data_IF_310943095761
#
_entry.id   IF_310943095761
#
_cell.length_a   1.000
_cell.length_b   1.000
_cell.length_c   1.000
_cell.angle_alpha   90.00
_cell.angle_beta   90.00
_cell.angle_gamma   90.00
#
_symmetry.space_group_name_H-M   'P 1'
#
loop_
_entity.id
_entity.type
_entity.pdbx_description
1 polymer ?
#
# COMPACT_ATOMS: atom_id res chain seq x y z
N UNK A 1 26.65 15.60 3.92
CA UNK A 1 25.41 16.34 3.25
C UNK A 1 24.73 15.52 2.48
N UNK A 2 23.26 15.57 2.42
CA UNK A 2 22.48 14.59 1.88
C UNK A 2 22.24 15.35 0.59
N UNK A 3 22.13 14.70 -0.51
CA UNK A 3 21.86 14.83 -2.14
C UNK A 3 20.62 15.65 -2.50
N UNK A 4 19.59 15.66 -1.52
CA UNK A 4 18.10 15.75 -1.77
C UNK A 4 18.05 17.08 -0.63
N UNK A 5 16.35 17.45 -0.69
CA UNK A 5 15.92 18.28 0.39
C UNK A 5 15.12 17.43 1.06
N UNK A 6 15.21 17.67 2.25
CA UNK A 6 14.10 17.04 3.48
C UNK A 6 13.31 17.68 3.68
N UNK A 7 12.15 17.26 3.81
CA UNK A 7 10.95 17.78 3.93
C UNK A 7 9.86 17.34 5.47
N UNK A 8 10.21 18.36 6.38
CA UNK A 8 9.67 17.69 7.29
C UNK A 8 8.22 17.72 7.83
N UNK A 9 6.98 16.70 7.73
CA UNK A 9 5.83 17.41 7.98
C UNK A 9 5.67 16.09 9.56
N UNK A 10 5.33 17.57 10.77
CA UNK A 10 5.26 16.58 12.15
C UNK A 10 3.75 16.46 12.32
N UNK A 11 3.08 15.28 12.74
CA UNK A 11 2.00 14.94 12.67
C UNK A 11 1.83 14.49 14.58
N UNK A 12 0.84 15.35 14.87
CA UNK A 12 0.19 15.32 16.19
C UNK A 12 -1.36 14.52 16.60
N UNK A 13 -1.80 14.56 17.23
CA UNK A 13 -3.07 13.96 17.93
C UNK A 13 -3.89 14.18 16.89
N UNK A 14 -4.07 15.68 16.31
CA UNK A 14 -5.09 16.47 15.69
C UNK A 14 -5.11 16.11 14.10
N UNK A 15 -3.89 16.00 14.26
CA UNK A 15 -3.47 15.53 12.17
C UNK A 15 -3.74 13.98 11.77
N UNK A 16 -4.24 13.14 12.03
CA UNK A 16 -4.63 11.85 12.27
C UNK A 16 -5.05 11.51 10.66
N UNK A 17 -5.25 10.45 10.53
CA UNK A 17 -5.76 9.88 9.06
C UNK A 17 -5.29 9.88 8.09
N UNK A 18 -5.54 10.25 6.86
CA UNK A 18 -4.69 10.69 5.62
C UNK A 18 -4.24 11.85 6.14
N UNK A 19 -2.79 11.33 5.96
CA UNK A 19 -1.25 12.34 5.92
C UNK A 19 -0.47 12.65 4.99
N UNK A 20 -0.36 11.53 4.23
CA UNK A 20 0.29 12.21 2.40
C UNK A 20 -0.60 11.32 1.66
N UNK A 21 -0.63 12.43 0.49
CA UNK A 21 -1.12 11.58 -0.84
C UNK A 21 -0.99 12.35 -1.84
N UNK A 22 -0.47 11.26 -2.90
CA UNK A 22 -0.20 11.22 -4.41
C UNK A 22 -0.43 10.57 -5.94
N UNK A 23 -0.31 10.43 -6.59
CA UNK A 23 -0.60 9.90 -7.59
C UNK A 23 -0.45 8.67 -7.63
N UNK A 24 0.64 8.16 -6.79
CA UNK A 24 0.95 6.47 -6.76
C UNK A 24 0.46 6.04 -5.25
N UNK A 25 0.80 7.10 -4.29
CA UNK A 25 0.23 6.23 -2.85
C UNK A 25 -0.81 6.90 -1.68
N UNK A 26 -1.26 6.24 -0.98
CA UNK A 26 -1.79 7.16 0.00
C UNK A 26 -1.39 6.84 1.77
N UNK A 27 -0.96 7.88 2.17
CA UNK A 27 -0.11 7.28 3.94
C UNK A 27 -1.25 8.29 4.88
N UNK A 28 -1.67 7.19 5.73
CA UNK A 28 -2.64 7.24 7.00
C UNK A 28 -2.00 6.99 8.11
N UNK A 29 -2.15 7.55 9.05
CA UNK A 29 -1.71 7.69 10.27
C UNK A 29 -2.74 7.49 11.32
N UNK A 30 -2.59 6.35 12.36
CA UNK A 30 -3.63 6.17 13.43
C UNK A 30 -2.95 6.38 14.78
N UNK A 31 -3.20 6.58 15.68
CA UNK A 31 -2.84 6.73 17.34
C UNK A 31 -2.45 5.03 17.64
N UNK A 32 -1.31 4.31 18.46
CA UNK A 32 -0.81 3.74 18.87
C UNK A 32 -0.70 3.94 20.66
N UNK A 33 -1.46 3.22 21.29
CA UNK A 33 -1.22 2.79 23.10
C UNK A 33 0.44 2.47 23.30
N UNK A 34 0.52 3.30 23.60
CA UNK A 34 2.62 3.51 24.06
C UNK A 34 2.67 4.38 25.07
N UNK A 35 3.49 4.14 26.14
CA UNK A 35 3.49 5.47 27.72
C UNK A 35 3.86 6.95 26.69
N UNK A 36 4.46 6.89 25.54
CA UNK A 36 4.55 8.63 24.73
C UNK A 36 3.14 8.12 23.91
N UNK A 37 3.40 9.73 23.60
CA UNK A 37 2.71 9.55 21.55
C UNK A 37 3.61 8.62 20.46
N UNK A 38 2.87 7.72 20.26
CA UNK A 38 3.40 7.15 19.43
C UNK A 38 2.69 6.90 17.76
N UNK A 39 2.47 6.86 16.95
CA UNK A 39 1.87 6.60 15.87
C UNK A 39 1.92 5.41 14.80
N UNK A 40 0.93 4.50 14.24
CA UNK A 40 1.92 3.65 12.86
C UNK A 40 1.30 4.38 11.94
N UNK A 41 2.19 3.69 11.13
CA UNK A 41 1.65 4.40 9.26
C UNK A 41 1.26 3.14 8.31
N UNK A 42 -0.08 3.30 7.44
CA UNK A 42 -0.12 2.54 6.53
C UNK A 42 0.01 3.37 5.34
N UNK A 43 0.36 2.40 4.03
CA UNK A 43 1.11 2.99 3.02
C UNK A 43 0.46 2.27 2.12
N UNK A 44 -0.71 3.09 1.69
CA UNK A 44 -1.89 2.35 0.56
C UNK A 44 -0.87 2.47 -1.17
N UNK A 45 -0.43 1.70 -1.54
CA UNK A 45 -0.09 1.89 -2.98
C UNK A 45 -1.43 2.01 -3.96
N UNK A 46 -1.58 2.93 -4.94
CA UNK A 46 -2.56 3.39 -5.66
C UNK A 46 -2.46 1.58 -6.60
N UNK A 47 -3.73 1.40 -7.57
CA UNK A 47 -4.13 0.64 -7.81
C UNK A 47 -3.05 0.73 -9.29
N UNK A 48 -2.27 -0.02 -10.16
CA UNK A 48 -1.59 -0.16 -11.49
C UNK A 48 -2.54 -0.40 -12.80
N UNK A 49 -2.36 0.64 -13.42
CA UNK A 49 -2.87 0.77 -14.46
C UNK A 49 -2.91 -0.64 -15.37
N UNK A 50 -3.24 -1.42 -16.39
CA UNK A 50 -3.26 -2.39 -17.13
C UNK A 50 -1.51 -1.83 -17.99
N UNK A 51 -0.95 -3.45 -18.39
CA UNK A 51 0.38 -2.87 -19.13
C UNK A 51 -0.19 -3.49 -21.09
N UNK A 52 0.45 -2.02 -22.04
CA UNK A 52 -0.25 -2.91 -22.93
C UNK A 52 0.88 -3.55 -23.61
N UNK A 53 0.45 -4.72 -24.29
CA UNK A 53 0.90 -6.08 -25.11
C UNK A 53 1.46 -5.39 -26.24
N UNK A 54 2.25 -4.43 -26.18
CA UNK A 54 3.55 -4.32 -27.37
C UNK A 54 3.43 -5.34 -28.27
N UNK A 55 3.89 -6.35 -28.23
CA UNK A 55 4.37 -7.77 -29.10
C UNK A 55 2.59 -7.98 -29.60
N UNK A 56 1.94 -8.36 -29.02
CA UNK A 56 0.42 -8.69 -30.05
C UNK A 56 0.12 -7.28 -30.74
N UNK A 57 0.06 -6.30 -30.24
CA UNK A 57 0.03 -5.51 -31.20
C UNK A 57 0.66 -5.37 -32.54
N UNK A 58 1.94 -5.56 -32.36
CA UNK A 58 2.98 -5.88 -33.43
C UNK A 58 2.39 -6.84 -34.79
N UNK A 59 2.04 -7.85 -33.93
CA UNK A 59 1.60 -8.59 -34.26
C UNK A 59 0.07 -8.95 -35.46
N UNK A 60 -0.34 -8.16 -34.40
CA UNK A 60 -1.68 -8.00 -34.86
C UNK A 60 -2.00 -6.26 -36.35
N UNK A 61 -0.73 -6.25 -36.41
CA UNK A 61 -0.66 -5.27 -37.83
C UNK A 61 -0.75 -3.76 -37.27
N UNK A 62 -0.98 -3.49 -35.74
CA UNK A 62 -0.50 -2.20 -35.65
C UNK A 62 0.82 -1.57 -35.96
N UNK A 63 1.29 -0.22 -36.49
CA UNK A 63 2.12 0.31 -36.27
C UNK A 63 2.67 1.34 -35.09
N UNK A 64 3.81 0.72 -34.91
CA UNK A 64 4.63 1.78 -33.55
C UNK A 64 4.10 3.22 -33.80
N UNK A 65 3.71 3.91 -32.94
CA UNK A 65 3.42 4.83 -33.19
C UNK A 65 1.79 5.93 -32.35
N UNK A 66 0.98 6.90 -32.58
CA UNK A 66 0.38 7.16 -31.90
C UNK A 66 -1.15 6.41 -31.57
N UNK A 67 -0.93 5.37 -32.40
CA UNK A 67 -2.53 4.57 -32.11
C UNK A 67 -1.82 3.61 -30.91
N UNK A 68 -0.93 3.10 -30.54
CA UNK A 68 -0.46 2.55 -29.20
C UNK A 68 -0.68 3.60 -28.20
N UNK A 69 -0.33 4.74 -28.36
CA UNK A 69 -0.72 5.85 -27.43
C UNK A 69 -2.53 5.50 -26.84
N UNK A 70 -3.52 5.49 -28.04
CA UNK A 70 -4.66 5.61 -27.93
C UNK A 70 -5.21 4.56 -27.59
N UNK A 71 -4.83 3.41 -28.04
CA UNK A 71 -5.13 2.04 -27.55
C UNK A 71 -4.78 1.75 -26.10
N UNK A 72 -3.70 2.52 -25.86
CA UNK A 72 -3.04 2.34 -23.65
C UNK A 72 -4.22 3.38 -23.13
N UNK A 73 -4.95 4.02 -23.97
CA UNK A 73 -5.88 4.86 -23.13
C UNK A 73 -7.37 4.40 -23.25
N UNK A 74 -7.75 3.04 -23.61
CA UNK A 74 -8.44 2.39 -23.97
C UNK A 74 -9.33 2.57 -24.83
N UNK A 75 -8.72 3.15 -26.25
CA UNK A 75 -9.56 3.31 -27.00
C UNK A 75 -9.12 3.05 -28.43
N UNK A 76 -10.38 2.02 -29.06
CA UNK A 76 -10.45 1.24 -29.69
C UNK A 76 -10.01 1.76 -31.31
N UNK A 77 -8.92 1.28 -32.03
CA UNK A 77 -8.54 1.53 -33.20
C UNK A 77 -9.33 1.13 -34.36
N UNK A 78 -9.26 1.71 -35.75
CA UNK A 78 -9.44 1.29 -37.11
C UNK A 78 -8.44 1.10 -37.98
N UNK A 79 -7.54 -0.35 -37.97
CA UNK A 79 -6.19 0.21 -39.26
C UNK A 79 -6.75 0.59 -40.82
N UNK A 80 -5.95 1.04 -41.62
CA UNK A 80 -6.27 1.56 -43.36
C UNK A 80 -6.76 0.76 -43.69
N UNK A 81 -6.44 -0.78 -43.41
CA UNK A 81 -7.17 -1.94 -44.08
C UNK A 81 -8.65 -2.60 -43.96
N UNK A 82 -9.02 -1.61 -42.52
CA UNK A 82 -10.06 -1.71 -42.11
C UNK A 82 -10.33 -2.77 -41.31
N UNK A 83 -8.67 -3.20 -40.49
CA UNK A 83 -8.86 -4.20 -39.45
C UNK A 83 -9.24 -3.26 -38.07
N UNK A 84 -10.07 -4.25 -36.87
CA UNK A 84 -11.22 -3.33 -36.20
C UNK A 84 -9.54 -3.94 -34.93
N UNK A 85 -9.41 -3.02 -33.94
CA UNK A 85 -8.49 -3.37 -33.05
C UNK A 85 -8.98 -3.11 -31.66
N UNK A 86 -9.51 -3.69 -30.65
CA UNK A 86 -10.41 -3.92 -29.45
C UNK A 86 -9.31 -3.31 -28.09
N UNK A 87 -9.23 -1.99 -27.81
CA UNK A 87 -8.23 -1.51 -26.78
C UNK A 87 -7.97 -2.56 -25.69
N UNK A 88 -9.19 -3.25 -24.95
CA UNK A 88 -9.14 -3.95 -24.40
C UNK A 88 -8.59 -5.56 -24.03
N UNK A 89 -8.04 -5.96 -25.47
CA UNK A 89 -7.63 -7.32 -25.52
C UNK A 89 -6.60 -7.58 -25.62
N UNK A 90 -5.57 -5.90 -25.53
CA UNK A 90 -4.29 -5.55 -25.79
C UNK A 90 -4.01 -5.00 -24.50
N UNK A 91 -4.59 -4.94 -23.07
CA UNK A 91 -4.37 -4.12 -22.14
C UNK A 91 -4.72 -5.53 -20.80
N UNK A 92 -3.38 -5.28 -20.52
CA UNK A 92 -3.69 -6.27 -19.11
C UNK A 92 -4.44 -5.53 -17.92
N UNK A 93 -5.56 -6.82 -17.41
CA UNK A 93 -6.13 -6.42 -16.15
C UNK A 93 -5.59 -5.52 -15.13
N UNK A 94 -5.86 -4.26 -14.10
CA UNK A 94 -5.03 -3.73 -13.45
C UNK A 94 -4.60 -4.21 -12.07
N UNK A 95 -3.16 -4.32 -11.89
CA UNK A 95 -2.86 -4.94 -10.48
C UNK A 95 -3.65 -3.84 -9.38
N UNK A 96 -3.59 -4.77 -8.64
CA UNK A 96 -4.22 -4.62 -7.27
C UNK A 96 -2.93 -3.59 -6.80
N UNK A 97 -2.79 -2.30 -6.45
CA UNK A 97 -1.93 -1.74 -5.21
C UNK A 97 -1.04 -2.99 -4.08
N UNK A 98 -0.13 -2.18 -3.66
CA UNK A 98 0.05 -3.19 -2.10
C UNK A 98 -0.73 -2.11 -0.69
N UNK A 99 -0.25 -3.14 0.30
CA UNK A 99 -0.49 -2.75 1.58
C UNK A 99 0.39 -3.10 1.97
N UNK A 100 1.22 -1.53 2.89
CA UNK A 100 1.99 -1.81 3.83
C UNK A 100 1.89 -1.49 5.26
N UNK A 101 1.54 -1.72 6.21
CA UNK A 101 1.22 -1.06 7.74
C UNK A 101 2.83 -1.29 8.55
N UNK A 102 3.44 -0.20 8.63
CA UNK A 102 4.69 -0.02 9.98
C UNK A 102 3.66 0.36 11.39
N UNK A 103 3.77 -0.51 12.06
CA UNK A 103 3.53 0.41 14.12
C UNK A 103 5.02 0.35 14.32
N UNK A 104 5.17 1.58 15.07
CA UNK A 104 5.78 1.76 15.99
C UNK A 104 5.44 0.73 17.32
N UNK A 105 6.16 1.42 18.68
CA UNK A 105 5.87 1.22 19.99
C UNK A 105 4.20 1.28 20.25
N UNK A 106 3.89 -0.21 20.83
CA UNK A 106 2.46 -0.14 21.05
C UNK A 106 2.08 -1.44 21.82
N UNK A 107 1.11 -1.18 22.96
CA UNK A 107 0.04 -2.76 23.07
C UNK A 107 -0.16 -2.59 22.16
N UNK A 108 -0.81 -3.85 22.11
CA UNK A 108 -2.03 -4.69 21.14
C UNK A 108 -3.19 -3.85 21.08
N UNK A 109 -3.93 -2.97 20.00
CA UNK A 109 -5.05 -2.33 20.05
C UNK A 109 -5.75 -2.31 19.04
N UNK A 110 -6.93 -1.59 19.11
CA UNK A 110 -7.80 -1.75 17.62
C UNK A 110 -7.62 -1.18 16.80
N UNK A 111 -6.64 0.20 17.27
CA UNK A 111 -5.83 0.80 16.12
C UNK A 111 -4.84 -0.27 15.51
N UNK A 112 -4.18 -0.94 15.77
CA UNK A 112 -2.58 -1.47 15.21
C UNK A 112 -3.91 -2.59 14.14
N UNK A 113 -4.79 -3.01 14.54
CA UNK A 113 -5.34 -4.03 13.71
C UNK A 113 -6.02 -3.29 12.72
N UNK A 114 -7.12 -2.15 13.42
CA UNK A 114 -7.41 -1.12 11.71
C UNK A 114 -6.41 -0.98 10.94
N UNK A 115 -5.12 -0.63 11.19
CA UNK A 115 -4.45 0.12 10.35
C UNK A 115 -3.32 -1.22 9.28
N UNK A 116 -3.52 -2.48 9.93
CA UNK A 116 -3.08 -3.27 9.52
C UNK A 116 -4.37 -4.75 8.68
N UNK A 117 -5.04 -4.23 8.99
CA UNK A 117 -6.96 -4.66 8.00
C UNK A 117 -6.16 -4.87 6.25
N UNK A 118 -6.23 -6.41 6.50
CA UNK A 118 -5.94 -6.71 4.96
C UNK A 118 -4.21 -6.39 4.51
N UNK A 119 -3.16 -5.84 5.41
CA UNK A 119 -1.88 -5.52 4.90
C UNK A 119 -1.26 -6.36 4.17
N UNK A 120 -0.58 -6.48 2.74
CA UNK A 120 -0.09 -7.46 2.47
C UNK A 120 1.36 -7.23 3.35
N UNK A 121 1.78 -6.75 3.84
CA UNK A 121 2.90 -6.42 5.22
C UNK A 121 2.59 -6.02 5.88
N UNK A 122 2.70 -6.33 7.36
CA UNK A 122 2.29 -5.63 8.56
C UNK A 122 3.88 -6.17 9.80
N UNK A 123 4.21 -4.62 10.01
CA UNK A 123 5.37 -4.54 10.56
C UNK A 123 5.26 -4.66 11.92
N UNK A 124 5.70 -5.24 12.83
CA UNK A 124 4.88 -4.43 14.02
C UNK A 124 5.95 -4.91 15.51
N UNK A 125 6.08 -4.51 16.14
CA UNK A 125 6.83 -4.89 17.49
C UNK A 125 6.79 -5.80 18.17
N UNK A 126 7.42 -6.90 18.66
CA UNK A 126 7.21 -7.68 19.52
C UNK A 126 8.62 -7.65 20.67
N UNK A 127 8.90 -6.70 21.55
CA UNK A 127 10.19 -6.34 22.19
C UNK A 127 9.68 -7.19 23.61
N UNK A 128 8.71 -7.82 24.00
CA UNK A 128 8.50 -9.03 25.10
C UNK A 128 8.22 -10.45 24.30
N UNK A 129 8.67 -11.95 25.11
CA UNK A 129 8.03 -13.19 24.68
C UNK A 129 6.75 -13.56 25.27
N UNK A 130 6.56 -14.57 25.26
CA UNK A 130 5.56 -15.03 25.82
C UNK A 130 5.29 -15.56 27.39
N UNK A 131 4.75 -15.26 28.08
CA UNK A 131 4.79 -15.14 29.57
C UNK A 131 5.57 -13.84 30.28
N UNK A 132 5.39 -12.71 29.34
CA UNK A 132 5.64 -11.43 29.40
C UNK A 132 4.68 -9.99 29.22
N UNK A 133 3.03 -11.05 29.59
CA UNK A 133 2.36 -9.86 29.16
C UNK A 133 2.00 -8.97 29.86
N UNK A 134 2.52 -9.12 31.55
CA UNK A 134 2.44 -8.19 32.09
C UNK A 134 3.67 -7.05 32.24
N UNK A 135 4.34 -7.50 31.70
CA UNK A 135 5.87 -6.42 31.92
C UNK A 135 5.73 -5.59 30.23
N UNK A 136 5.51 -6.40 29.75
CA UNK A 136 4.92 -6.08 28.19
C UNK A 136 3.86 -4.24 28.36
N UNK A 137 2.56 -4.94 29.27
CA UNK A 137 1.33 -3.91 29.27
C UNK A 137 1.94 -2.57 30.03
N UNK A 138 2.74 -3.01 31.24
CA UNK A 138 3.06 -1.74 31.87
C UNK A 138 4.48 -0.52 31.39
N UNK A 139 4.91 -1.52 29.89
CA UNK A 139 6.03 -0.74 29.60
C UNK A 139 5.58 -0.13 28.08
N UNK A 140 4.05 -0.40 27.52
CA UNK A 140 3.46 0.23 26.43
C UNK A 140 3.74 -0.95 25.20
N UNK A 141 4.30 -2.26 25.42
CA UNK A 141 4.70 -3.04 24.54
C UNK A 141 3.77 -4.03 24.31
N UNK A 142 4.37 -4.77 23.21
CA UNK A 142 3.41 -6.39 22.87
C UNK A 142 4.27 -7.22 23.10
N UNK A 143 3.82 -8.50 23.38
CA UNK A 143 4.29 -9.95 23.30
C UNK A 143 4.43 -10.40 21.86
N UNK A 144 4.97 -11.38 21.08
CA UNK A 144 5.18 -11.66 19.97
C UNK A 144 4.15 -12.64 19.81
N UNK A 145 3.17 -13.20 20.61
CA UNK A 145 2.01 -13.72 20.73
C UNK A 145 0.78 -12.22 20.54
N UNK A 146 1.05 -11.54 21.17
CA UNK A 146 -0.05 -10.21 20.84
C UNK A 146 0.07 -10.20 19.37
N UNK A 147 1.64 -9.45 19.07
CA UNK A 147 1.47 -9.29 17.70
C UNK A 147 1.49 -10.06 16.35
N UNK A 148 1.37 -11.63 16.93
CA UNK A 148 0.93 -12.29 16.01
C UNK A 148 -0.54 -12.34 15.78
N UNK A 149 -1.16 -11.96 17.15
CA UNK A 149 -2.83 -11.80 16.91
C UNK A 149 -3.47 -10.86 16.65
N UNK A 150 -2.27 -9.67 16.75
CA UNK A 150 -3.42 -8.21 16.11
C UNK A 150 -2.95 -8.68 14.24
N UNK A 151 -1.87 -9.41 13.57
CA UNK A 151 -1.47 -9.84 12.41
C UNK A 151 -2.65 -10.30 11.55
N UNK A 152 -3.40 -11.43 12.79
CA UNK A 152 -4.58 -12.61 12.43
C UNK A 152 -5.60 -11.60 12.78
N UNK A 153 -5.84 -11.09 13.38
CA UNK A 153 -7.11 -10.38 13.62
C UNK A 153 -7.36 -8.99 12.82
N UNK A 154 -6.28 -8.73 11.63
CA UNK A 154 -5.99 -7.84 10.66
C UNK A 154 -6.18 -8.56 9.34
N UNK A 155 -6.16 -9.71 9.26
CA UNK A 155 -5.92 -10.54 8.26
C UNK A 155 -4.80 -10.22 7.51
N UNK A 156 -3.81 -10.03 8.30
CA UNK A 156 -2.16 -9.65 7.38
C UNK A 156 -2.05 -10.48 6.40
N UNK A 157 -1.19 -10.40 5.34
CA UNK A 157 -0.93 -11.78 4.59
C UNK A 157 0.58 -11.81 5.15
N UNK A 158 2.04 -11.49 5.75
CA UNK A 158 2.95 -11.33 5.85
C UNK A 158 3.10 -10.37 7.38
#
# INVERSE_FOLDING_TARGET
RLPYHVHFKEIDEHKLGLVMENDKFAVYADKLDHTIFCIGYRVVQKDLEGTLDAEALKTAGVPFGPLFGQIKNGQDVVLEDGTKIIAKDFISAPKKGKVITILGDTRKTNASVRLGLGADVLVHESTYGKGDEKIAKSHGHSTNMQAAQVAKDASAKR
#
